data_IF_616799718358
#
_entry.id   IF_616799718358
#
_cell.length_a   1.000
_cell.length_b   1.000
_cell.length_c   1.000
_cell.angle_alpha   90.00
_cell.angle_beta   90.00
_cell.angle_gamma   90.00
#
_symmetry.space_group_name_H-M   'P 1'
#
loop_
_entity.id
_entity.type
_entity.pdbx_description
1 polymer ?
#
# COMPACT_ATOMS: atom_id res chain seq x y z
N UNK A 1 4.65 20.46 1.43
CA UNK A 1 4.41 19.24 2.81
C UNK A 1 4.65 17.90 2.12
N UNK A 2 4.92 17.11 2.93
CA UNK A 2 5.42 15.79 2.92
C UNK A 2 3.92 14.86 2.31
N UNK A 3 4.69 13.79 1.19
CA UNK A 3 3.24 12.95 0.96
C UNK A 3 3.22 12.52 2.16
N UNK A 4 1.38 11.84 2.00
CA UNK A 4 0.90 10.82 3.69
C UNK A 4 -0.15 10.32 3.05
N UNK A 5 -0.15 8.86 3.56
CA UNK A 5 -1.89 8.47 3.68
C UNK A 5 -1.91 7.60 4.74
N UNK A 6 -3.42 7.85 5.17
CA UNK A 6 -3.78 7.35 6.26
C UNK A 6 -5.47 6.75 6.46
N UNK A 7 -5.62 5.74 6.95
CA UNK A 7 -7.25 5.35 6.76
C UNK A 7 -8.02 6.36 8.22
N UNK A 8 -8.99 7.03 7.84
CA UNK A 8 -9.39 7.87 8.70
C UNK A 8 -10.49 7.56 9.00
N UNK A 9 -11.49 6.76 8.28
CA UNK A 9 -12.88 5.44 8.58
C UNK A 9 -12.97 4.36 7.68
N UNK A 10 -13.92 3.92 8.02
CA UNK A 10 -14.71 2.46 7.08
C UNK A 10 -15.17 1.12 7.83
N UNK A 11 -15.59 0.48 6.95
CA UNK A 11 -16.60 -0.51 7.19
C UNK A 11 -15.77 -2.13 6.95
N UNK A 12 -15.01 -2.84 7.46
CA UNK A 12 -14.92 -4.24 6.87
C UNK A 12 -15.49 -5.09 7.58
N UNK A 13 -16.00 -6.17 6.77
CA UNK A 13 -16.87 -7.14 7.40
C UNK A 13 -16.98 -7.01 8.54
N UNK A 14 -18.21 -5.84 8.88
CA UNK A 14 -18.91 -5.59 10.07
C UNK A 14 -18.21 -4.65 10.81
N UNK A 15 -16.62 -4.76 10.72
CA UNK A 15 -15.49 -3.70 11.75
C UNK A 15 -15.47 -2.58 11.07
N UNK A 16 -15.91 -1.06 11.95
CA UNK A 16 -15.41 -0.13 11.86
C UNK A 16 -14.23 0.41 11.35
N UNK A 17 -13.17 0.74 10.87
CA UNK A 17 -11.95 0.73 10.75
C UNK A 17 -11.80 2.93 11.30
N UNK A 18 -11.17 2.90 12.18
CA UNK A 18 -10.76 4.56 12.96
C UNK A 18 -9.01 4.19 12.70
N UNK A 19 -8.75 5.44 12.48
CA UNK A 19 -7.21 5.89 12.28
C UNK A 19 -6.05 5.29 13.07
N UNK A 20 -4.90 4.62 12.79
CA UNK A 20 -4.08 3.52 13.32
C UNK A 20 -4.14 2.43 13.18
N UNK A 21 -2.91 1.45 13.41
CA UNK A 21 -3.64 0.23 12.67
C UNK A 21 -4.88 -0.52 13.14
N UNK A 22 -5.50 -1.14 12.34
CA UNK A 22 -6.57 -1.85 12.43
C UNK A 22 -6.74 -3.02 12.10
N UNK A 23 -7.67 -4.19 12.35
CA UNK A 23 -7.65 -5.58 12.89
C UNK A 23 -8.95 -6.13 12.51
N UNK A 24 -8.74 -6.84 11.55
CA UNK A 24 -10.24 -7.88 10.83
C UNK A 24 -9.59 -9.14 10.49
N UNK A 25 -10.49 -9.89 11.13
CA UNK A 25 -10.67 -11.37 11.71
C UNK A 25 -11.55 -11.76 10.71
N UNK A 26 -10.57 -12.71 9.98
CA UNK A 26 -11.60 -13.81 8.47
C UNK A 26 -11.01 -15.60 8.50
N UNK A 27 -12.01 -16.19 8.77
CA UNK A 27 -11.83 -17.78 8.60
C UNK A 27 -11.05 -17.89 6.93
N UNK A 28 -9.74 -19.01 7.52
CA UNK A 28 -9.07 -19.07 5.82
C UNK A 28 -10.31 -19.17 4.73
N UNK A 29 -9.43 -18.85 3.58
CA UNK A 29 -10.29 -18.45 2.25
C UNK A 29 -10.87 -17.30 2.65
N UNK A 30 -11.60 -16.80 3.88
CA UNK A 30 -12.87 -16.08 3.63
C UNK A 30 -12.62 -14.87 2.67
N UNK A 31 -13.87 -14.20 2.54
CA UNK A 31 -14.52 -12.80 2.18
C UNK A 31 -13.85 -11.93 2.95
N UNK A 32 -12.77 -11.22 2.27
CA UNK A 32 -12.98 -9.77 2.93
C UNK A 32 -13.16 -8.62 2.16
N UNK A 33 -14.72 -7.90 2.70
CA UNK A 33 -14.81 -6.83 2.01
C UNK A 33 -15.86 -5.83 2.26
N UNK A 34 -15.75 -4.53 1.82
CA UNK A 34 -16.37 -2.97 2.73
C UNK A 34 -15.62 -2.29 2.25
N UNK A 35 -15.72 -1.50 2.77
CA UNK A 35 -14.98 0.26 2.02
C UNK A 35 -14.28 1.10 3.04
N UNK A 36 -12.77 1.53 2.56
CA UNK A 36 -12.26 2.01 3.62
C UNK A 36 -11.72 3.96 2.87
N UNK A 37 -12.09 4.44 3.56
CA UNK A 37 -12.07 5.90 3.57
C UNK A 37 -10.44 6.57 4.02
N UNK A 38 -10.03 7.35 3.21
CA UNK A 38 -8.59 7.54 3.23
C UNK A 38 -8.14 9.72 3.50
N UNK A 39 -7.44 9.94 4.15
CA UNK A 39 -7.06 10.89 3.77
C UNK A 39 -5.44 10.52 3.11
N UNK A 40 -5.35 12.04 2.23
CA UNK A 40 -4.00 11.63 1.24
C UNK A 40 -3.43 12.99 1.27
N UNK A 41 -1.75 13.59 1.00
CA UNK A 41 -1.30 14.50 0.69
C UNK A 41 -0.38 13.94 -0.50
N UNK A 42 -0.04 14.99 -1.46
CA UNK A 42 0.49 14.89 -2.92
C UNK A 42 0.64 16.21 -3.25
N UNK A 43 2.28 16.60 -2.64
CA UNK A 43 3.07 17.80 -3.09
C UNK A 43 3.30 18.49 -4.52
N UNK A 44 3.45 17.52 -5.23
CA UNK A 44 3.83 17.33 -6.41
C UNK A 44 2.91 18.01 -7.26
N UNK A 45 2.35 18.91 -8.09
CA UNK A 45 1.69 19.34 -9.24
C UNK A 45 1.66 18.98 -10.51
N UNK A 46 3.33 18.63 -10.95
CA UNK A 46 3.65 17.90 -12.43
C UNK A 46 3.54 16.30 -11.96
N UNK A 47 3.40 15.93 -11.02
CA UNK A 47 3.63 14.30 -10.98
C UNK A 47 2.18 13.63 -11.00
N UNK A 48 2.10 12.31 -11.68
CA UNK A 48 1.09 11.44 -11.37
C UNK A 48 1.24 10.70 -10.33
N UNK A 49 0.20 10.58 -9.73
CA UNK A 49 0.18 9.96 -8.46
C UNK A 49 -1.05 9.09 -8.31
N UNK A 50 -0.85 8.11 -8.42
CA UNK A 50 -1.48 6.70 -8.26
C UNK A 50 -1.50 6.02 -7.01
N UNK A 51 -3.27 5.13 -6.41
CA UNK A 51 -3.41 4.61 -5.11
C UNK A 51 -3.35 3.46 -5.67
N UNK A 52 -2.51 2.54 -4.98
CA UNK A 52 -2.58 0.94 -5.08
C UNK A 52 -2.91 -0.27 -4.26
N UNK A 53 -3.25 -1.13 -3.85
CA UNK A 53 -3.37 -1.86 -2.90
C UNK A 53 -2.52 -3.18 -3.34
N UNK A 54 -1.90 -3.82 -2.21
CA UNK A 54 -1.40 -4.96 -2.22
C UNK A 54 -1.70 -6.05 -0.68
N UNK A 55 -1.73 -7.41 -0.98
CA UNK A 55 -1.40 -8.26 0.11
C UNK A 55 -0.18 -8.31 0.51
N UNK A 56 0.24 -9.02 1.93
CA UNK A 56 1.86 -9.47 2.20
C UNK A 56 1.16 -11.40 1.78
N UNK A 57 -0.06 -11.74 1.01
CA UNK A 57 0.08 -12.96 0.95
C UNK A 57 -0.31 -13.41 -0.56
N UNK A 58 -0.16 -14.06 -1.49
CA UNK A 58 -0.17 -14.71 -2.72
C UNK A 58 1.00 -13.70 -3.71
N UNK A 59 0.68 -14.15 -4.82
CA UNK A 59 2.26 -13.74 -5.48
C UNK A 59 2.32 -12.15 -5.60
N UNK A 60 3.20 -11.30 -5.41
CA UNK A 60 3.24 -10.22 -5.26
C UNK A 60 3.34 -9.38 -6.69
N UNK A 61 4.34 -10.03 -7.49
CA UNK A 61 4.22 -9.96 -9.00
C UNK A 61 3.44 -9.66 -9.98
N UNK A 62 2.50 -10.52 -9.42
CA UNK A 62 0.79 -11.00 -10.28
C UNK A 62 -0.22 -9.73 -9.72
N UNK A 63 -0.23 -9.32 -8.56
CA UNK A 63 -1.14 -8.36 -7.96
C UNK A 63 -0.87 -6.71 -8.41
N UNK A 64 -1.34 -6.35 -9.34
CA UNK A 64 -0.55 -4.76 -9.72
C UNK A 64 -1.76 -4.04 -9.97
N UNK A 65 -2.80 -4.50 -9.25
CA UNK A 65 -4.19 -3.47 -8.94
C UNK A 65 -3.76 -1.89 -8.83
N UNK A 66 -4.08 -1.30 -9.67
CA UNK A 66 -4.13 0.26 -9.58
C UNK A 66 -5.86 0.88 -9.60
N UNK A 67 -5.47 0.87 -7.79
CA UNK A 67 -7.22 1.47 -7.84
C UNK A 67 -7.64 2.60 -8.42
N UNK A 68 -6.97 3.59 -8.54
CA UNK A 68 -7.12 4.93 -9.27
C UNK A 68 -5.75 5.87 -9.14
N UNK A 69 -5.69 6.83 -9.68
CA UNK A 69 -4.89 8.37 -10.27
C UNK A 69 -5.41 9.20 -9.16
N UNK A 70 -4.55 9.93 -8.42
CA UNK A 70 -5.13 10.71 -7.31
C UNK A 70 -4.92 12.54 -7.92
N UNK A 71 -5.57 12.97 -7.10
CA UNK A 71 -5.31 14.66 -7.30
C UNK A 71 -3.58 15.04 -7.11
N UNK A 72 -2.98 15.64 -7.88
CA UNK A 72 -1.21 16.05 -7.62
C UNK A 72 -1.70 17.46 -7.33
N UNK A 73 -0.96 18.16 -6.49
CA UNK A 73 -1.03 18.98 -5.14
C UNK A 73 -1.73 19.49 -4.34
N UNK A 74 -2.51 18.25 -3.88
CA UNK A 74 -3.15 18.62 -2.78
C UNK A 74 -2.77 17.90 -1.64
N UNK A 75 -3.42 18.78 -0.25
CA UNK A 75 -3.05 18.31 1.05
C UNK A 75 -4.66 17.77 1.75
N UNK A 76 -4.42 17.19 2.76
CA UNK A 76 -5.43 16.21 3.01
C UNK A 76 -6.69 15.95 2.75
N UNK A 77 -6.83 15.62 1.29
CA UNK A 77 -7.90 15.22 0.28
C UNK A 77 -7.89 14.25 0.51
N UNK A 78 -9.63 13.73 0.46
CA UNK A 78 -10.26 12.49 0.98
C UNK A 78 -10.72 11.28 -0.29
N UNK A 79 -10.67 10.60 0.08
CA UNK A 79 -11.48 9.60 -1.31
C UNK A 79 -11.39 8.01 -0.80
N UNK A 80 -12.32 7.47 -0.94
CA UNK A 80 -12.83 6.50 -0.87
C UNK A 80 -12.20 4.97 -1.49
N UNK A 81 -11.96 3.59 -1.12
CA UNK A 81 -12.02 2.32 -1.67
C UNK A 81 -12.36 1.70 -1.29
N UNK A 82 -13.55 1.18 -2.06
CA UNK A 82 -13.75 -0.52 -1.56
C UNK A 82 -12.73 -1.39 -1.84
N UNK A 83 -13.36 -2.39 -1.04
CA UNK A 83 -12.69 -3.42 -0.36
C UNK A 83 -12.88 -4.69 -0.97
N UNK A 84 -12.58 -5.77 -1.85
CA UNK A 84 -12.96 -7.22 -2.37
C UNK A 84 -11.52 -7.86 -2.42
N UNK A 85 -11.44 -9.02 -1.63
CA UNK A 85 -10.16 -9.98 -1.82
C UNK A 85 -10.65 -10.90 -0.91
N UNK A 86 -9.63 -12.38 -1.24
CA UNK A 86 -9.75 -13.41 -0.21
C UNK A 86 -8.63 -13.80 0.55
N UNK A 87 -9.08 -13.75 1.59
CA UNK A 87 -8.01 -14.19 2.67
C UNK A 87 -6.95 -15.42 2.15
N UNK A 88 -5.92 -15.68 2.51
CA UNK A 88 -5.36 -17.15 2.43
C UNK A 88 -5.46 -18.08 2.87
N UNK A 89 -5.48 -19.00 2.80
CA UNK A 89 -5.83 -20.61 3.01
C UNK A 89 -5.22 -20.79 4.40
N UNK A 90 -4.38 -20.83 4.29
CA UNK A 90 -3.15 -20.92 5.62
C UNK A 90 -3.29 -19.87 6.76
N UNK A 91 -4.04 -20.05 7.67
CA UNK A 91 -4.21 -19.30 9.15
C UNK A 91 -2.51 -18.65 9.61
N UNK A 92 -2.83 -17.46 10.09
CA UNK A 92 -1.58 -16.59 10.00
C UNK A 92 -2.21 -15.31 10.20
N UNK A 93 -1.24 -14.11 10.70
CA UNK A 93 -1.26 -12.98 10.73
C UNK A 93 -0.83 -12.09 9.17
N UNK A 94 -1.64 -11.27 8.98
CA UNK A 94 -1.72 -10.84 7.46
C UNK A 94 -1.79 -9.63 7.24
N UNK A 95 -1.49 -8.98 6.11
CA UNK A 95 -1.89 -7.10 5.65
C UNK A 95 -2.30 -7.27 4.44
N UNK A 96 -3.46 -6.15 4.54
CA UNK A 96 -3.60 -5.39 2.88
C UNK A 96 -2.93 -4.36 3.50
N UNK A 97 -1.96 -3.75 2.45
CA UNK A 97 -1.88 -2.33 2.49
C UNK A 97 -2.38 -1.18 1.26
N UNK A 98 -2.50 -0.35 1.57
CA UNK A 98 -2.72 0.72 0.51
C UNK A 98 -1.23 1.42 0.32
N UNK A 99 -0.59 1.73 -0.71
CA UNK A 99 0.53 2.85 -1.53
C UNK A 99 0.21 3.81 -2.09
N UNK A 100 0.63 5.14 -1.76
CA UNK A 100 0.58 6.11 -2.57
C UNK A 100 1.79 6.35 -2.98
N UNK A 101 1.90 6.72 -4.40
CA UNK A 101 3.34 7.64 -4.95
C UNK A 101 3.57 8.05 -6.20
N UNK A 102 4.24 9.07 -6.76
CA UNK A 102 4.45 9.72 -8.07
C UNK A 102 4.94 8.14 -9.01
N UNK A 103 4.14 7.58 -9.38
CA UNK A 103 4.31 6.62 -10.52
C UNK A 103 3.54 6.14 -11.14
N UNK A 104 3.66 5.28 -12.61
CA UNK A 104 2.66 5.85 -13.44
C UNK A 104 1.93 4.36 -13.40
N UNK A 105 1.97 3.48 -12.07
CA UNK A 105 1.12 2.37 -12.32
C UNK A 105 1.33 1.82 -10.41
N UNK A 106 0.20 1.01 -9.98
CA UNK A 106 0.94 0.54 -8.92
C UNK A 106 2.07 -0.44 -9.11
N UNK A 107 2.18 -1.09 -10.40
CA UNK A 107 2.73 -2.36 -10.86
C UNK A 107 4.24 -1.79 -10.07
N UNK A 108 4.76 -0.40 -10.45
CA UNK A 108 5.57 0.20 -9.94
C UNK A 108 6.26 0.54 -8.71
N UNK A 109 4.78 0.89 -8.01
CA UNK A 109 4.85 1.22 -6.32
C UNK A 109 4.96 -0.30 -5.55
N UNK A 110 4.66 -1.07 -6.02
CA UNK A 110 4.56 -2.89 -5.26
C UNK A 110 5.88 -3.41 -5.39
N UNK A 111 6.51 -3.01 -6.71
CA UNK A 111 8.01 -3.55 -6.96
C UNK A 111 8.92 -3.16 -6.58
N UNK A 112 8.50 -1.54 -6.14
CA UNK A 112 9.70 -0.65 -5.63
C UNK A 112 10.53 0.21 -6.63
N UNK A 113 9.95 -0.03 -7.73
CA UNK A 113 10.56 0.40 -9.18
C UNK A 113 9.94 1.99 -9.45
N UNK A 114 11.24 2.44 -9.87
CA UNK A 114 10.82 4.33 -10.37
C UNK A 114 10.92 3.75 -11.86
N UNK A 115 9.69 5.32 -12.48
CA UNK A 115 9.27 4.53 -13.65
C UNK A 115 10.64 5.50 -14.77
N UNK A 116 11.81 5.64 -14.71
CA UNK A 116 12.67 5.75 -15.68
C UNK A 116 13.05 4.44 -15.89
N UNK A 117 12.93 3.26 -15.60
CA UNK A 117 13.55 1.80 -15.75
C UNK A 117 12.54 1.26 -16.46
N UNK A 118 11.92 1.81 -17.40
CA UNK A 118 11.08 1.51 -18.41
C UNK A 118 9.98 0.38 -18.29
N UNK A 119 9.80 -0.11 -17.27
CA UNK A 119 9.50 -1.69 -16.70
C UNK A 119 10.02 -1.92 -15.10
N UNK A 120 8.48 -2.07 -14.53
CA UNK A 120 8.57 -2.32 -13.18
C UNK A 120 9.41 -3.81 -13.23
N UNK A 121 10.38 -4.24 -11.98
CA UNK A 121 11.25 -4.88 -12.01
C UNK A 121 10.64 -5.61 -10.37
N UNK A 122 10.72 -6.94 -10.99
CA UNK A 122 10.23 -7.82 -9.32
C UNK A 122 10.90 -8.83 -8.84
N UNK A 123 11.03 -9.25 -7.14
CA UNK A 123 12.11 -10.18 -6.78
C UNK A 123 13.54 -9.88 -6.93
N UNK A 124 14.22 -8.47 -6.83
CA UNK A 124 15.14 -7.98 -6.82
C UNK A 124 15.65 -7.34 -5.78
N UNK A 125 14.42 -7.71 -4.64
CA UNK A 125 14.70 -7.14 -3.07
C UNK A 125 14.00 -5.74 -2.52
N UNK A 126 12.83 -5.23 -3.52
CA UNK A 126 12.58 -4.25 -3.16
C UNK A 126 11.03 -4.47 -3.36
N UNK A 127 10.54 -4.98 -3.44
CA UNK A 127 8.84 -5.10 -3.74
C UNK A 127 8.76 -5.53 -2.12
N UNK A 128 7.71 -4.39 -2.16
CA UNK A 128 6.70 -3.82 -0.77
C UNK A 128 6.18 -4.67 0.03
N UNK A 129 5.29 -5.49 -0.79
CA UNK A 129 4.86 -6.24 -0.03
C UNK A 129 5.74 -7.85 0.23
N UNK A 130 6.75 -7.88 0.05
CA UNK A 130 7.67 -9.01 0.74
C UNK A 130 8.38 -8.22 1.79
N UNK A 131 8.30 -7.42 2.26
CA UNK A 131 8.77 -6.46 3.77
C UNK A 131 8.40 -7.56 4.89
N UNK A 132 9.16 -7.59 5.94
CA UNK A 132 8.87 -8.48 6.61
C UNK A 132 7.20 -7.84 7.49
N UNK A 133 6.55 -8.55 7.81
CA UNK A 133 4.85 -8.45 8.52
C UNK A 133 5.56 -7.40 9.77
N UNK A 134 6.60 -7.22 10.11
CA UNK A 134 6.33 -6.32 11.54
C UNK A 134 6.74 -4.88 10.86
N UNK A 135 7.42 -4.79 10.06
CA UNK A 135 7.58 -3.60 9.09
C UNK A 135 6.65 -3.05 8.73
N UNK A 136 5.88 -3.70 8.04
CA UNK A 136 4.32 -3.09 7.61
C UNK A 136 3.96 -2.81 9.13
N UNK A 137 3.76 -3.61 9.66
CA UNK A 137 3.01 -3.40 11.00
C UNK A 137 3.20 -1.76 11.56
N UNK A 138 4.33 -2.06 11.71
CA UNK A 138 5.02 -0.23 12.55
C UNK A 138 4.39 0.66 11.40
N UNK A 139 4.80 0.87 10.27
CA UNK A 139 4.23 1.71 9.25
C UNK A 139 3.10 2.13 9.74
N UNK A 140 2.16 1.31 10.21
CA UNK A 140 0.78 1.23 10.52
C UNK A 140 0.49 2.47 11.44
N UNK A 141 1.14 2.60 12.91
CA UNK A 141 1.35 2.80 14.25
C UNK A 141 2.58 4.38 13.72
N UNK A 142 3.29 4.71 13.22
CA UNK A 142 4.60 5.75 12.70
C UNK A 142 4.12 6.38 11.25
N UNK A 143 2.75 7.15 11.53
CA UNK A 143 3.18 8.24 10.24
C UNK A 143 2.23 7.86 9.34
N UNK A 144 2.21 7.15 9.13
CA UNK A 144 1.93 5.86 7.57
C UNK A 144 2.54 6.08 6.39
N UNK A 145 4.13 5.80 7.04
CA UNK A 145 5.35 5.93 6.30
C UNK A 145 6.12 4.45 6.34
N UNK A 146 6.38 3.93 5.05
CA UNK A 146 7.74 2.22 5.19
C UNK A 146 8.54 3.11 4.87
N UNK A 147 9.73 2.79 5.05
CA UNK A 147 11.06 3.07 4.39
C UNK A 147 11.56 1.77 3.64
N UNK A 148 12.12 2.09 2.39
CA UNK A 148 12.06 1.04 1.64
C UNK A 148 12.94 0.87 0.45
N UNK A 149 14.18 0.30 0.04
CA UNK A 149 15.15 0.00 -0.96
C UNK A 149 13.94 0.32 -2.04
N UNK A 150 14.55 1.33 -2.78
CA UNK A 150 13.98 1.61 -4.34
C UNK A 150 14.89 1.69 -5.32
N UNK A 151 14.38 1.15 -6.81
CA UNK A 151 15.31 0.95 -8.07
C UNK A 151 14.86 2.08 -8.35
N UNK A 152 16.43 2.59 -8.41
CA UNK A 152 16.36 4.08 -9.75
C UNK A 152 17.11 3.64 -10.82
N UNK A 153 16.85 3.67 -12.17
CA UNK A 153 17.63 3.53 -13.36
C UNK A 153 18.05 3.94 -13.97
N UNK A 154 17.86 5.92 -13.49
CA UNK A 154 19.00 6.95 -13.81
C UNK A 154 19.51 7.95 -12.68
N UNK A 155 20.20 7.44 -12.22
CA UNK A 155 21.28 6.28 -12.15
C UNK A 155 20.71 4.58 -12.17
N UNK A 156 21.28 3.80 -12.55
CA UNK A 156 21.43 2.23 -12.19
C UNK A 156 21.57 2.15 -10.93
N UNK A 157 20.85 2.31 -9.36
CA UNK A 157 21.11 2.15 -9.00
C UNK A 157 19.61 1.58 -7.54
N UNK A 158 19.85 0.52 -6.29
CA UNK A 158 18.99 0.70 -5.70
C UNK A 158 19.22 1.67 -3.98
N UNK A 159 18.42 2.70 -3.88
CA UNK A 159 19.03 3.44 -2.84
C UNK A 159 17.87 3.07 -1.57
N UNK A 160 18.62 2.76 -0.76
CA UNK A 160 17.64 2.51 0.46
C UNK A 160 16.86 4.21 1.42
N UNK A 161 16.03 4.27 1.57
CA UNK A 161 15.77 4.76 2.82
C UNK A 161 14.45 5.38 2.17
N UNK A 162 14.08 4.94 0.99
CA UNK A 162 12.44 5.93 0.55
C UNK A 162 11.62 5.68 1.64
N UNK A 163 11.22 6.88 1.83
CA UNK A 163 9.84 6.85 2.65
C UNK A 163 8.66 7.04 1.54
N UNK A 164 7.70 5.91 2.29
CA UNK A 164 6.63 5.62 1.29
C UNK A 164 5.34 5.42 2.01
N UNK A 165 4.45 6.61 1.39
CA UNK A 165 3.42 6.71 2.16
C UNK A 165 2.67 5.51 2.02
N UNK A 166 1.76 5.17 2.99
CA UNK A 166 1.01 3.59 3.34
C UNK A 166 0.46 3.81 4.25
N UNK A 167 -0.56 2.74 3.93
CA UNK A 167 -2.03 2.92 5.32
C UNK A 167 -2.26 1.14 5.01
N UNK A 168 -2.50 0.49 6.34
CA UNK A 168 -1.94 -1.00 6.77
C UNK A 168 -3.49 -1.26 7.20
N UNK A 169 -3.78 -2.14 6.75
CA UNK A 169 -5.34 -3.10 7.94
C UNK A 169 -4.18 -4.93 7.99
N UNK A 170 -4.32 -4.64 9.40
CA UNK A 170 -4.29 -5.96 9.63
C UNK A 170 -5.00 -7.19 9.85
N UNK A 171 -5.14 -8.29 9.04
CA UNK A 171 -5.78 -9.18 8.74
C UNK A 171 -5.12 -10.27 9.42
N UNK A 172 -6.36 -10.81 10.45
CA UNK A 172 -6.02 -12.42 11.76
C UNK A 172 -6.93 -13.34 10.25
N UNK A 173 -6.16 -14.25 10.16
CA UNK A 173 -6.82 -15.53 9.40
C UNK A 173 -6.61 -16.58 10.33
N UNK A 174 -7.89 -17.10 11.07
CA UNK A 174 -8.06 -18.12 11.98
C UNK A 174 -9.64 -18.87 12.25
#
# INVERSE_FOLDING_TARGET
>A
WPEALRIVDGLVNGRRLRGGLNTVRVAPGGEISGSVAFRYTTPNRGALYVLTRGTSWGQHGGDTLTLRSLLAGVRDARMNSDLKVRAPQTPGDYVIAWVQSGEPTGSWLLSGTNWRCGTPRWGDGNDLMALPLDTLLRAATERGLVSVPWLYCEPNELRDGRAVPIAVLKIEVR
#
